data_IF_251486773297
#
_entry.id   IF_251486773297
#
_cell.length_a   1.000
_cell.length_b   1.000
_cell.length_c   1.000
_cell.angle_alpha   90.00
_cell.angle_beta   90.00
_cell.angle_gamma   90.00
#
_symmetry.space_group_name_H-M   'P 1'
#
loop_
_entity.id
_entity.type
_entity.pdbx_description
1 polymer ?
#
# COMPACT_ATOMS: atom_id res chain seq x y z
N UNK A 1 -26.03 -1.18 -2.47
CA UNK A 1 -25.21 -0.74 -3.72
C UNK A 1 -23.78 -0.40 -3.42
N UNK A 2 -23.22 -1.64 -3.49
CA UNK A 2 -21.73 -1.82 -3.49
C UNK A 2 -20.93 -1.87 -4.90
N UNK A 3 -20.45 -0.55 -5.16
CA UNK A 3 -19.48 -0.06 -6.45
C UNK A 3 -19.22 1.18 -6.81
N UNK A 4 -18.36 1.29 -6.41
CA UNK A 4 -17.57 1.93 -6.98
C UNK A 4 -15.92 2.33 -6.12
N UNK A 5 -15.75 1.84 -5.26
CA UNK A 5 -14.01 2.43 -4.18
C UNK A 5 -12.86 1.36 -4.70
N UNK A 6 -12.99 0.88 -6.36
CA UNK A 6 -12.01 0.24 -6.33
C UNK A 6 -11.09 0.42 -7.93
N UNK A 7 -11.75 1.82 -8.48
CA UNK A 7 -11.70 1.91 -9.65
C UNK A 7 -10.83 2.73 -10.02
N UNK A 8 -9.24 2.76 -9.54
CA UNK A 8 -8.43 3.14 -10.65
C UNK A 8 -8.80 3.81 -11.87
N UNK A 9 -8.53 4.57 -11.61
CA UNK A 9 -9.18 5.21 -13.12
C UNK A 9 -7.61 5.03 -14.29
N UNK A 10 -8.69 3.89 -15.15
CA UNK A 10 -7.29 2.90 -16.27
C UNK A 10 -5.95 4.29 -16.64
N UNK A 11 -5.98 5.44 -16.55
CA UNK A 11 -5.35 6.71 -16.93
C UNK A 11 -3.76 6.61 -15.60
N UNK A 12 -4.90 6.40 -14.28
CA UNK A 12 -4.19 6.59 -13.58
C UNK A 12 -3.36 5.24 -13.27
N UNK A 13 -3.57 3.82 -13.35
CA UNK A 13 -2.88 2.74 -13.57
C UNK A 13 -1.60 3.03 -14.88
N UNK A 14 -2.25 3.20 -15.74
CA UNK A 14 -1.15 3.28 -17.18
C UNK A 14 -0.09 4.15 -16.53
N UNK A 15 0.22 5.58 -16.11
CA UNK A 15 0.68 6.27 -15.60
C UNK A 15 1.53 5.67 -14.56
N UNK A 16 0.98 5.30 -13.35
CA UNK A 16 1.89 4.07 -12.37
C UNK A 16 3.06 3.43 -12.89
N UNK A 17 2.33 2.70 -14.04
CA UNK A 17 2.90 1.59 -14.67
C UNK A 17 4.13 2.00 -15.43
N UNK A 18 4.09 3.20 -16.47
CA UNK A 18 5.18 4.01 -16.57
C UNK A 18 6.10 4.08 -15.97
N UNK A 19 6.07 4.74 -14.98
CA UNK A 19 7.02 4.94 -13.94
C UNK A 19 7.81 3.62 -13.73
N UNK A 20 7.25 2.61 -13.24
CA UNK A 20 7.40 1.25 -12.36
C UNK A 20 8.06 0.57 -14.03
N UNK A 21 7.91 0.74 -14.89
CA UNK A 21 8.49 0.29 -15.80
C UNK A 21 10.22 1.30 -16.57
N UNK A 22 10.06 2.45 -15.85
CA UNK A 22 11.24 3.31 -16.57
C UNK A 22 12.08 2.92 -15.53
N UNK A 23 11.85 2.16 -14.30
CA UNK A 23 13.36 2.47 -13.13
C UNK A 23 13.01 0.56 -12.94
N UNK A 24 12.45 -0.27 -13.35
CA UNK A 24 13.04 -1.90 -13.67
C UNK A 24 12.87 -2.21 -14.81
N UNK A 25 13.13 -2.08 -15.71
CA UNK A 25 12.99 -2.40 -17.35
C UNK A 25 14.61 -2.54 -17.30
N UNK A 26 15.23 -1.20 -17.33
CA UNK A 26 17.07 -1.03 -17.21
C UNK A 26 17.51 -2.17 -16.02
N UNK A 27 17.11 -2.47 -15.36
CA UNK A 27 17.31 -3.59 -14.52
C UNK A 27 17.09 -5.01 -14.58
N UNK A 28 16.37 -5.20 -14.99
CA UNK A 28 16.25 -6.54 -15.57
C UNK A 28 16.74 -6.44 -16.90
N UNK A 29 17.13 -5.74 -18.08
CA UNK A 29 17.67 -6.22 -19.22
C UNK A 29 19.40 -6.25 -18.75
N UNK A 30 19.78 -5.37 -17.61
CA UNK A 30 21.50 -5.74 -17.52
C UNK A 30 21.56 -6.48 -16.56
N UNK A 31 20.08 -7.59 -16.38
CA UNK A 31 20.46 -9.35 -15.73
C UNK A 31 20.80 -10.14 -16.86
N UNK A 32 21.19 -10.10 -18.28
CA UNK A 32 21.30 -10.98 -18.81
C UNK A 32 20.72 -12.47 -19.06
N UNK A 33 19.41 -12.68 -18.28
CA UNK A 33 18.66 -13.58 -17.78
C UNK A 33 17.39 -13.29 -18.06
N UNK A 34 16.75 -14.31 -18.06
CA UNK A 34 15.40 -14.58 -17.66
C UNK A 34 14.86 -14.83 -16.39
N UNK A 35 13.42 -14.45 -16.03
CA UNK A 35 13.25 -14.41 -14.59
C UNK A 35 11.73 -14.48 -14.02
N UNK A 36 11.46 -14.85 -12.77
CA UNK A 36 9.54 -15.37 -12.51
C UNK A 36 9.03 -14.47 -12.96
N UNK A 37 9.38 -13.41 -13.21
CA UNK A 37 8.16 -12.18 -13.79
C UNK A 37 8.47 -11.23 -15.34
N UNK A 38 9.75 -12.02 -15.73
CA UNK A 38 10.56 -11.15 -17.36
C UNK A 38 10.54 -12.66 -18.35
N UNK A 39 10.74 -12.02 -19.19
CA UNK A 39 10.88 -13.07 -20.16
C UNK A 39 11.72 -12.19 -21.18
N UNK A 40 11.90 -12.58 -22.17
CA UNK A 40 12.71 -12.11 -23.92
C UNK A 40 12.10 -12.80 -24.88
N UNK A 41 12.09 -12.36 -26.15
CA UNK A 41 11.78 -12.38 -27.57
C UNK A 41 12.14 -11.81 -28.34
N UNK A 42 13.07 -12.36 -29.39
CA UNK A 42 13.58 -11.32 -30.45
C UNK A 42 12.57 -10.71 -31.22
N UNK A 43 11.33 -11.37 -31.10
CA UNK A 43 10.61 -10.61 -32.31
C UNK A 43 9.04 -11.15 -31.74
N UNK A 44 8.05 -10.23 -32.01
CA UNK A 44 6.55 -10.23 -31.80
C UNK A 44 6.13 -11.49 -32.50
N UNK A 45 5.56 -12.39 -31.47
CA UNK A 45 4.93 -13.56 -32.12
C UNK A 45 3.88 -13.76 -33.32
N UNK A 46 4.41 -14.46 -34.37
CA UNK A 46 3.24 -14.31 -35.69
C UNK A 46 2.44 -15.18 -35.35
N UNK A 47 2.04 -15.88 -34.77
CA UNK A 47 0.54 -16.57 -33.76
C UNK A 47 0.62 -16.31 -32.51
N UNK A 48 -0.92 -15.78 -32.93
CA UNK A 48 -1.07 -15.34 -31.49
C UNK A 48 -1.83 -16.32 -30.43
N UNK A 49 -1.43 -17.13 -30.60
CA UNK A 49 -1.86 -18.54 -29.37
C UNK A 49 -0.38 -18.64 -28.81
N UNK A 50 0.60 -18.56 -29.57
CA UNK A 50 1.82 -18.45 -28.46
C UNK A 50 1.82 -17.02 -27.76
N UNK A 51 1.74 -16.23 -28.24
CA UNK A 51 1.40 -14.82 -27.33
C UNK A 51 0.22 -14.94 -26.07
N UNK A 52 -0.55 -15.65 -26.00
CA UNK A 52 -1.88 -15.79 -25.35
C UNK A 52 -1.44 -16.26 -24.71
N UNK A 53 -0.45 -17.65 -24.63
CA UNK A 53 0.24 -18.63 -24.00
C UNK A 53 1.15 -17.84 -22.41
N UNK A 54 1.99 -17.29 -23.24
CA UNK A 54 3.09 -16.19 -22.53
C UNK A 54 2.70 -15.01 -22.06
N UNK A 55 1.54 -14.60 -22.62
CA UNK A 55 0.37 -13.95 -21.38
C UNK A 55 -0.25 -14.35 -20.26
N UNK A 56 -0.74 -15.71 -20.50
CA UNK A 56 -1.43 -16.45 -19.29
C UNK A 56 0.07 -17.38 -18.39
N UNK A 57 0.72 -17.06 -18.79
CA UNK A 57 2.03 -17.62 -18.14
C UNK A 57 2.38 -16.18 -17.05
N UNK A 58 2.77 -15.52 -17.62
CA UNK A 58 3.00 -13.87 -16.95
C UNK A 58 1.89 -13.91 -15.61
N UNK A 59 0.49 -13.52 -16.71
CA UNK A 59 -1.06 -13.49 -15.73
C UNK A 59 -0.87 -14.29 -14.53
N UNK A 60 -0.48 -15.53 -14.85
CA UNK A 60 -0.38 -16.29 -13.19
C UNK A 60 0.70 -16.51 -12.52
N UNK A 61 1.84 -15.49 -12.91
CA UNK A 61 2.62 -15.21 -11.53
C UNK A 61 2.55 -14.83 -10.08
N UNK A 62 3.02 -15.69 -9.41
CA UNK A 62 2.93 -15.04 -7.82
C UNK A 62 3.66 -14.43 -7.32
N UNK A 63 4.89 -13.77 -7.91
CA UNK A 63 6.14 -13.29 -7.62
C UNK A 63 5.75 -11.76 -7.36
N UNK A 64 5.14 -11.28 -8.53
CA UNK A 64 4.61 -10.36 -8.97
C UNK A 64 3.36 -10.01 -9.83
N UNK A 65 2.92 -8.36 -9.66
CA UNK A 65 1.51 -8.28 -9.75
C UNK A 65 1.56 -7.85 -11.12
N UNK A 66 3.01 -7.56 -11.79
CA UNK A 66 3.45 -6.55 -12.96
C UNK A 66 4.53 -8.13 -13.79
N UNK A 67 4.32 -8.55 -14.93
CA UNK A 67 5.30 -9.17 -15.17
C UNK A 67 5.05 -8.37 -16.71
N UNK A 68 6.47 -8.80 -17.20
CA UNK A 68 7.26 -8.12 -18.84
C UNK A 68 7.20 -9.15 -19.56
N UNK A 69 7.18 -8.59 -20.84
CA UNK A 69 7.47 -9.89 -21.64
C UNK A 69 8.57 -8.82 -22.38
N UNK A 70 9.96 -8.78 -22.88
CA UNK A 70 10.62 -7.71 -23.73
C UNK A 70 10.82 -8.25 -25.05
N UNK A 71 10.20 -7.61 -25.64
CA UNK A 71 10.08 -7.94 -27.09
C UNK A 71 11.50 -6.85 -28.47
N UNK A 72 12.32 -7.50 -29.15
CA UNK A 72 13.31 -6.93 -29.72
C UNK A 72 14.58 -6.95 -29.14
N UNK A 73 15.03 -8.54 -28.25
CA UNK A 73 15.59 -8.91 -27.59
C UNK A 73 16.31 -10.27 -28.14
N UNK A 74 17.42 -10.20 -28.52
CA UNK A 74 18.14 -11.59 -28.92
C UNK A 74 18.82 -12.83 -27.82
N UNK A 75 18.51 -13.41 -27.55
CA UNK A 75 19.33 -13.88 -26.06
C UNK A 75 20.18 -14.85 -26.75
N UNK A 76 20.24 -15.09 -27.79
CA UNK A 76 21.24 -16.09 -28.52
C UNK A 76 22.56 -15.36 -28.99
N UNK A 77 22.10 -13.83 -29.22
CA UNK A 77 23.01 -13.01 -29.51
C UNK A 77 23.47 -11.90 -28.07
N UNK A 78 23.57 -12.18 -26.70
CA UNK A 78 24.03 -12.07 -25.78
C UNK A 78 22.85 -10.91 -25.65
N UNK A 79 21.19 -10.90 -25.14
CA UNK A 79 20.60 -9.96 -25.47
C UNK A 79 20.60 -8.67 -25.86
N UNK A 80 21.08 -8.68 -27.32
CA UNK A 80 21.09 -7.72 -28.24
C UNK A 80 19.77 -7.52 -28.76
N UNK A 81 19.83 -5.99 -28.84
CA UNK A 81 18.60 -5.24 -29.54
C UNK A 81 18.47 -5.70 -31.01
N UNK A 82 17.25 -5.92 -31.07
CA UNK A 82 16.73 -6.02 -32.48
C UNK A 82 15.38 -4.96 -32.70
N UNK A 83 15.90 -4.28 -33.25
CA UNK A 83 14.61 -2.86 -33.67
C UNK A 83 13.65 -3.32 -34.01
N UNK A 84 12.32 -3.11 -33.22
CA UNK A 84 10.99 -3.86 -33.57
C UNK A 84 10.39 -2.47 -34.38
N UNK A 85 10.81 -1.59 -34.93
CA UNK A 85 10.00 -0.46 -35.57
C UNK A 85 10.72 -0.63 -37.21
N UNK A 86 11.57 -1.30 -37.29
CA UNK A 86 12.39 -1.42 -38.59
C UNK A 86 12.77 -3.42 -38.87
N UNK A 87 11.59 -4.27 -38.64
CA UNK A 87 11.50 -5.26 -38.35
C UNK A 87 10.82 -5.76 -39.44
N UNK A 88 11.18 -6.47 -40.51
CA UNK A 88 10.08 -7.00 -41.54
C UNK A 88 9.97 -8.44 -41.47
N UNK A 89 10.66 -9.05 -40.34
CA UNK A 89 10.16 -10.13 -39.96
C UNK A 89 8.73 -10.65 -39.33
N UNK A 90 8.74 -9.70 -38.64
CA UNK A 90 7.44 -9.86 -37.71
C UNK A 90 6.34 -8.45 -38.10
N UNK A 91 5.14 -8.93 -37.53
CA UNK A 91 4.12 -7.58 -37.55
C UNK A 91 3.96 -7.05 -35.75
N UNK A 92 5.09 -5.73 -35.78
CA UNK A 92 4.85 -4.82 -34.45
C UNK A 92 3.13 -4.75 -33.99
N UNK A 93 2.58 -5.40 -32.78
CA UNK A 93 1.78 -5.12 -32.29
C UNK A 93 1.67 -4.13 -31.40
N UNK A 94 -0.01 -3.22 -31.75
CA UNK A 94 -0.03 -1.81 -30.35
C UNK A 94 -1.13 -2.26 -29.71
N UNK A 95 -0.98 -1.27 -28.60
CA UNK A 95 -2.46 -1.46 -28.18
C UNK A 95 -3.59 -1.66 -28.21
N UNK A 96 -3.62 -1.36 -29.63
CA UNK A 96 -5.35 -1.78 -29.95
C UNK A 96 -5.42 -2.94 -30.61
N UNK A 97 -4.50 -3.49 -31.13
CA UNK A 97 -4.04 -4.98 -31.07
C UNK A 97 -4.43 -5.89 -30.16
N UNK A 98 -3.39 -5.41 -29.48
CA UNK A 98 -3.74 -6.06 -27.98
C UNK A 98 -5.03 -6.30 -27.16
N UNK A 99 -5.28 -5.33 -27.20
CA UNK A 99 -6.91 -5.27 -26.57
C UNK A 99 -8.12 -5.77 -27.29
N UNK A 100 -8.26 -5.74 -28.75
CA UNK A 100 -8.53 -6.77 -29.58
C UNK A 100 -8.55 -8.08 -29.49
N UNK A 101 -7.32 -8.45 -29.66
CA UNK A 101 -6.95 -9.80 -29.53
C UNK A 101 -7.27 -10.21 -28.21
N UNK A 102 -7.10 -10.02 -26.79
CA UNK A 102 -7.77 -10.49 -25.87
C UNK A 102 -9.17 -10.29 -25.45
N UNK A 103 -9.68 -9.05 -26.20
CA UNK A 103 -11.36 -9.29 -26.21
C UNK A 103 -12.14 -10.37 -26.62
N UNK A 104 -11.01 -10.53 -28.32
CA UNK A 104 -11.83 -12.09 -29.19
C UNK A 104 -11.64 -12.80 -28.51
N UNK A 105 -10.32 -13.39 -27.31
CA UNK A 105 -10.31 -14.54 -26.68
C UNK A 105 -11.36 -14.82 -25.17
N UNK A 106 -11.69 -16.08 -25.33
CA UNK A 106 -12.60 -16.80 -24.12
C UNK A 106 -12.01 -17.23 -23.22
N UNK A 107 -12.16 -16.56 -22.23
CA UNK A 107 -11.42 -16.17 -20.70
C UNK A 107 -12.83 -17.36 -19.32
N UNK A 108 -12.02 -17.78 -18.94
CA UNK A 108 -12.55 -18.80 -17.92
C UNK A 108 -13.84 -17.63 -16.84
N UNK A 109 -13.18 -16.94 -16.32
CA UNK A 109 -13.32 -15.70 -15.50
C UNK A 109 -14.10 -14.88 -15.93
N UNK A 110 -14.16 -14.65 -17.68
CA UNK A 110 -14.88 -13.91 -18.43
C UNK A 110 -14.13 -12.19 -18.65
N UNK A 111 -13.23 -12.28 -18.00
CA UNK A 111 -12.38 -10.33 -17.98
C UNK A 111 -10.51 -11.48 -18.96
N UNK A 112 -10.06 -10.50 -19.60
CA UNK A 112 -8.60 -10.89 -19.45
C UNK A 112 -7.98 -10.00 -18.25
N UNK A 113 -6.48 -10.88 -18.51
CA UNK A 113 -5.63 -9.64 -17.52
C UNK A 113 -5.33 -8.21 -18.25
N UNK A 114 -5.16 -7.29 -17.31
CA UNK A 114 -4.82 -6.10 -18.30
C UNK A 114 -3.24 -6.14 -18.51
N UNK A 115 -3.69 -5.64 -20.16
CA UNK A 115 -2.18 -5.74 -20.58
C UNK A 115 -1.89 -3.97 -21.42
N UNK A 116 -0.34 -3.64 -21.40
CA UNK A 116 -0.20 -2.65 -22.25
C UNK A 116 1.25 -2.49 -23.05
N UNK A 117 1.14 -2.24 -23.99
CA UNK A 117 2.41 -1.88 -24.65
C UNK A 117 3.46 -1.03 -24.45
N UNK A 118 4.37 -1.14 -24.12
CA UNK A 118 5.18 0.42 -23.79
C UNK A 118 6.22 0.42 -24.49
N UNK A 119 7.10 1.35 -25.71
CA UNK A 119 7.71 1.35 -26.21
C UNK A 119 9.05 1.92 -25.39
N UNK A 120 10.43 1.33 -25.65
CA UNK A 120 11.63 1.68 -24.86
C UNK A 120 12.64 1.53 -26.23
N UNK A 121 13.59 2.88 -26.38
CA UNK A 121 14.78 2.92 -27.18
C UNK A 121 15.72 2.63 -26.13
N UNK A 122 16.69 1.33 -26.75
CA UNK A 122 17.83 1.06 -26.41
C UNK A 122 18.75 0.67 -27.17
N UNK A 123 20.03 1.19 -26.83
CA UNK A 123 21.35 0.60 -27.41
C UNK A 123 21.39 1.13 -29.18
N UNK A 124 20.46 2.68 -29.61
CA UNK A 124 19.78 2.83 -31.23
C UNK A 124 19.24 2.46 -31.83
N UNK A 125 18.24 1.14 -31.03
CA UNK A 125 17.09 0.63 -31.62
C UNK A 125 15.80 0.36 -30.42
N UNK A 126 14.59 0.67 -30.90
CA UNK A 126 13.55 0.11 -30.50
C UNK A 126 13.14 -1.04 -30.10
N UNK A 127 12.96 -1.20 -28.81
CA UNK A 127 12.44 -2.64 -27.98
C UNK A 127 10.70 -1.92 -27.73
N UNK A 128 9.97 -2.86 -27.57
CA UNK A 128 8.72 -2.97 -26.82
C UNK A 128 8.49 -3.89 -25.69
N UNK A 129 7.97 -3.32 -25.03
CA UNK A 129 7.49 -3.56 -23.37
C UNK A 129 6.09 -4.08 -23.22
N UNK A 130 5.87 -5.57 -23.56
CA UNK A 130 4.39 -5.76 -23.17
C UNK A 130 4.21 -6.27 -21.39
N UNK A 131 3.75 -5.09 -21.02
CA UNK A 131 3.16 -5.09 -19.38
C UNK A 131 2.03 -6.25 -19.34
N UNK A 132 1.90 -7.34 -18.29
CA UNK A 132 0.79 -7.89 -18.27
C UNK A 132 0.41 -8.14 -16.27
N UNK A 133 -0.86 -7.52 -16.38
CA UNK A 133 -0.96 -6.78 -14.92
C UNK A 133 -1.97 -8.09 -14.35
N UNK A 134 -1.31 -8.95 -13.26
CA UNK A 134 -2.31 -9.97 -12.57
C UNK A 134 -3.14 -9.07 -11.28
N UNK A 135 -4.07 -9.94 -11.36
CA UNK A 135 -5.02 -9.14 -10.17
C UNK A 135 -5.23 -10.37 -9.19
N UNK A 136 -4.80 -10.55 -8.04
CA UNK A 136 -5.37 -11.90 -7.46
C UNK A 136 -6.37 -12.42 -7.27
N UNK A 137 -7.44 -11.08 -7.36
CA UNK A 137 -8.96 -11.62 -7.67
C UNK A 137 -9.33 -12.32 -8.51
N UNK A 138 -8.38 -12.37 -9.87
CA UNK A 138 -9.18 -12.87 -10.91
C UNK A 138 -7.97 -13.72 -11.34
N UNK A 139 -7.52 -14.55 -10.35
CA UNK A 139 -6.36 -15.54 -10.69
C UNK A 139 -7.54 -16.66 -10.49
N UNK A 140 -7.46 -18.12 -11.13
CA UNK A 140 -6.16 -18.25 -12.13
C UNK A 140 -6.84 -17.61 -13.51
N UNK A 141 -5.91 -17.35 -14.49
CA UNK A 141 -6.24 -16.51 -16.04
C UNK A 141 -6.21 -18.02 -16.62
N UNK A 142 -6.87 -18.32 -17.24
CA UNK A 142 -7.41 -19.92 -17.84
C UNK A 142 -8.18 -19.20 -19.57
N UNK A 143 -8.91 -20.46 -20.36
CA UNK A 143 -9.62 -19.87 -21.29
C UNK A 143 -10.69 -20.89 -21.27
N UNK A 144 -11.80 -20.31 -21.51
CA UNK A 144 -13.22 -21.27 -21.73
C UNK A 144 -13.07 -22.00 -22.72
N UNK A 145 -12.82 -21.25 -23.83
CA UNK A 145 -12.37 -22.08 -25.14
C UNK A 145 -10.80 -21.75 -26.00
N UNK A 146 -10.04 -23.27 -26.25
CA UNK A 146 -9.21 -22.85 -26.58
C UNK A 146 -8.65 -22.06 -27.48
N UNK A 147 -7.29 -21.99 -28.27
CA UNK A 147 -6.71 -20.35 -28.46
C UNK A 147 -5.93 -20.95 -29.29
N UNK A 148 -5.98 -21.73 -30.83
CA UNK A 148 -4.63 -22.78 -31.72
C UNK A 148 -4.23 -23.61 -30.49
N UNK A 149 -3.09 -23.90 -29.71
CA UNK A 149 -2.53 -25.05 -29.06
C UNK A 149 -2.50 -25.00 -27.33
N UNK A 150 -3.00 -23.62 -27.24
CA UNK A 150 -3.60 -23.51 -25.84
C UNK A 150 -5.19 -24.08 -25.56
N UNK A 151 -4.62 -25.03 -24.58
CA UNK A 151 -6.28 -25.70 -24.32
C UNK A 151 -7.28 -25.11 -23.96
N UNK A 152 -8.67 -25.09 -23.72
CA UNK A 152 -9.97 -24.54 -22.45
C UNK A 152 -9.00 -25.17 -21.03
N UNK A 153 -9.50 -24.58 -20.58
CA UNK A 153 -9.67 -24.86 -18.79
C UNK A 153 -8.04 -25.03 -18.15
N UNK A 154 -6.94 -24.94 -19.07
CA UNK A 154 -5.62 -25.53 -18.76
C UNK A 154 -5.32 -23.93 -18.79
N UNK A 155 -4.31 -24.17 -16.81
CA UNK A 155 -3.77 -23.20 -16.00
C UNK A 155 -2.39 -23.52 -16.74
N UNK A 156 -1.40 -22.00 -16.56
CA UNK A 156 -0.36 -22.08 -17.92
C UNK A 156 0.41 -20.87 -16.08
N UNK A 157 1.58 -21.16 -16.06
CA UNK A 157 2.39 -20.73 -15.18
C UNK A 157 3.65 -20.26 -15.48
N UNK A 158 4.52 -19.08 -14.81
CA UNK A 158 6.29 -19.62 -15.48
C UNK A 158 6.38 -19.88 -14.04
N UNK A 159 7.76 -20.84 -14.71
CA UNK A 159 8.59 -21.50 -13.43
C UNK A 159 10.16 -20.83 -13.74
N UNK A 160 10.27 -19.99 -12.56
CA UNK A 160 11.33 -19.23 -12.37
C UNK A 160 12.06 -18.64 -14.24
N UNK A 161 12.26 -19.43 -14.66
CA UNK A 161 13.41 -19.34 -16.26
C UNK A 161 12.39 -19.84 -17.25
N UNK A 162 11.27 -20.29 -17.31
CA UNK A 162 10.53 -20.85 -18.40
C UNK A 162 8.69 -21.29 -18.14
N UNK A 163 8.49 -20.92 -19.02
CA UNK A 163 6.99 -21.25 -18.83
C UNK A 163 6.67 -22.47 -19.05
N UNK A 164 5.29 -22.44 -18.54
CA UNK A 164 4.68 -24.41 -18.32
C UNK A 164 4.44 -24.42 -20.00
N UNK A 165 4.78 -26.01 -20.17
CA UNK A 165 4.24 -26.48 -21.74
C UNK A 165 2.92 -25.96 -22.18
N UNK A 166 2.57 -25.60 -23.50
CA UNK A 166 1.49 -25.10 -23.93
C UNK A 166 0.35 -26.42 -23.75
N UNK A 167 0.91 -27.35 -24.12
CA UNK A 167 -0.24 -28.41 -24.19
C UNK A 167 -0.26 -29.27 -23.02
N UNK A 168 0.57 -28.96 -21.29
CA UNK A 168 0.29 -29.38 -20.57
C UNK A 168 -0.27 -28.75 -18.98
N UNK A 169 -0.01 -27.76 -19.14
CA UNK A 169 -0.50 -26.92 -18.60
C UNK A 169 0.96 -26.75 -16.58
N UNK A 170 0.42 -26.33 -15.94
CA UNK A 170 1.12 -26.48 -14.95
C UNK A 170 0.58 -27.88 -13.98
N UNK A 171 1.32 -28.07 -12.96
CA UNK A 171 1.16 -29.04 -12.33
C UNK A 171 0.20 -29.01 -11.13
N UNK A 172 -0.31 -30.30 -10.79
CA UNK A 172 -0.94 -29.51 -9.68
C UNK A 172 -1.17 -28.84 -8.42
N UNK A 173 0.26 -28.93 -7.68
CA UNK A 173 0.85 -28.07 -6.57
C UNK A 173 0.57 -26.12 -7.15
N UNK A 174 1.10 -26.38 -8.46
CA UNK A 174 1.23 -24.79 -9.31
C UNK A 174 0.21 -24.39 -9.25
N UNK A 175 -1.08 -24.87 -9.50
CA UNK A 175 -2.87 -24.96 -9.66
C UNK A 175 -2.92 -24.56 -8.43
N UNK A 176 -2.70 -24.98 -6.89
CA UNK A 176 -2.80 -25.34 -5.69
C UNK A 176 -2.20 -24.00 -5.20
N UNK A 177 -1.35 -23.88 -5.79
CA UNK A 177 -0.46 -22.08 -4.85
C UNK A 177 -1.32 -21.08 -5.70
N UNK A 178 -1.64 -21.15 -6.87
CA UNK A 178 -2.38 -19.90 -7.77
C UNK A 178 -4.12 -19.69 -7.07
N UNK A 179 -4.61 -21.07 -6.64
CA UNK A 179 -5.73 -21.27 -6.17
C UNK A 179 -5.49 -20.49 -4.45
N UNK A 180 -4.55 -20.92 -3.76
CA UNK A 180 -4.23 -20.19 -2.53
C UNK A 180 -4.13 -18.89 -2.72
N UNK A 181 -2.96 -18.34 -3.63
CA UNK A 181 -3.12 -16.68 -3.96
C UNK A 181 -4.26 -16.22 -3.32
N UNK A 182 -5.11 -16.21 -4.82
CA UNK A 182 -6.71 -15.70 -5.15
C UNK A 182 -7.11 -16.02 -3.86
N UNK A 183 -7.74 -16.94 -2.73
CA UNK A 183 -8.07 -16.69 -1.69
C UNK A 183 -7.08 -16.07 -0.96
N UNK A 184 -5.92 -15.46 -0.84
CA UNK A 184 -5.02 -14.64 0.35
C UNK A 184 -4.77 -15.83 1.02
N UNK A 185 -4.74 -17.22 0.63
CA UNK A 185 -4.25 -18.31 2.06
C UNK A 185 -2.80 -18.27 1.91
N UNK A 186 -2.08 -17.87 1.19
CA UNK A 186 -0.76 -17.96 0.85
C UNK A 186 0.16 -16.35 1.94
N UNK A 187 -0.74 -15.65 1.81
CA UNK A 187 -0.59 -14.03 3.09
C UNK A 187 -0.76 -14.76 4.50
N UNK A 188 -0.21 -14.07 5.38
CA UNK A 188 0.12 -13.77 6.85
C UNK A 188 -1.42 -13.36 7.33
N UNK A 189 -1.77 -14.13 8.79
CA UNK A 189 -3.19 -13.38 9.04
C UNK A 189 -3.01 -11.79 9.09
N UNK A 190 -2.05 -11.76 9.52
CA UNK A 190 -1.53 -9.61 9.61
C UNK A 190 -2.11 -9.29 8.32
N UNK A 191 -1.67 -9.84 7.23
CA UNK A 191 -1.90 -9.09 5.92
C UNK A 191 -3.46 -9.57 5.71
N UNK A 192 -3.95 -10.56 5.83
CA UNK A 192 -5.15 -10.60 5.29
C UNK A 192 -6.16 -9.59 6.15
N UNK A 193 -5.90 -9.42 7.94
CA UNK A 193 -7.09 -8.79 8.78
C UNK A 193 -6.58 -7.38 7.96
N UNK A 194 -5.64 -6.64 7.38
CA UNK A 194 -6.04 -5.49 6.53
C UNK A 194 -6.48 -5.32 5.95
N UNK A 195 -6.89 -5.92 5.03
CA UNK A 195 -7.93 -6.08 3.73
C UNK A 195 -9.20 -6.15 4.36
N UNK A 196 -9.39 -7.06 5.40
CA UNK A 196 -10.37 -7.16 5.83
C UNK A 196 -10.94 -5.67 7.35
N UNK A 197 -10.11 -5.15 7.84
CA UNK A 197 -10.48 -4.00 8.32
C UNK A 197 -11.30 -2.97 7.62
N UNK A 198 -10.77 -2.54 6.02
CA UNK A 198 -11.19 -1.62 5.03
C UNK A 198 -13.00 -2.24 4.73
N UNK A 199 -13.05 -3.65 4.69
CA UNK A 199 -14.53 -4.20 4.70
C UNK A 199 -15.26 -3.64 5.95
N UNK A 200 -15.33 -2.79 6.42
CA UNK A 200 -16.34 -2.58 7.26
C UNK A 200 -17.50 -3.21 7.65
N UNK A 201 -18.75 -3.47 6.64
CA UNK A 201 -19.58 -3.93 6.08
C UNK A 201 -20.21 -5.18 6.51
N UNK A 202 -18.94 -6.17 7.09
CA UNK A 202 -19.15 -7.15 7.15
C UNK A 202 -18.80 -7.69 8.93
N UNK A 203 -18.18 -6.70 9.23
CA UNK A 203 -18.14 -6.63 10.73
C UNK A 203 -19.46 -6.73 11.91
N UNK A 204 -20.16 -7.39 12.34
CA UNK A 204 -20.34 -7.74 13.26
C UNK A 204 -19.88 -7.71 14.76
N UNK A 205 -21.00 -7.33 15.79
CA UNK A 205 -20.57 -7.59 17.37
C UNK A 205 -20.63 -8.91 18.14
N UNK A 206 -19.23 -9.58 18.72
CA UNK A 206 -19.49 -10.61 19.13
C UNK A 206 -20.64 -11.04 20.07
N UNK A 207 -21.28 -9.79 20.34
CA UNK A 207 -22.11 -10.18 21.47
C UNK A 207 -23.62 -9.21 21.10
N UNK A 208 -24.67 -9.26 20.98
CA UNK A 208 -25.39 -8.42 21.07
C UNK A 208 -26.14 -8.19 22.28
N UNK A 209 -26.43 -9.15 23.29
CA UNK A 209 -26.83 -9.15 24.22
C UNK A 209 -26.01 -8.29 25.59
N UNK A 210 -24.38 -8.51 25.47
CA UNK A 210 -23.56 -7.85 25.88
C UNK A 210 -22.68 -6.40 25.44
N UNK A 211 -23.13 -5.53 25.86
CA UNK A 211 -23.00 -4.63 25.33
C UNK A 211 -21.04 -4.52 25.04
N UNK A 212 -21.20 -5.02 24.18
CA UNK A 212 -19.54 -5.06 23.52
C UNK A 212 -19.55 -4.09 22.21
N UNK A 213 -18.42 -3.69 21.98
CA UNK A 213 -17.67 -3.38 20.81
C UNK A 213 -16.75 -3.94 20.01
N UNK A 214 -16.73 -5.16 20.47
CA UNK A 214 -15.79 -6.28 19.94
C UNK A 214 -16.63 -7.08 18.75
N UNK A 215 -15.68 -6.87 17.60
CA UNK A 215 -16.16 -7.45 16.75
C UNK A 215 -15.36 -8.53 15.90
N UNK A 216 -16.10 -9.66 15.07
CA UNK A 216 -15.89 -10.41 14.37
C UNK A 216 -16.24 -10.27 13.10
N UNK A 217 -15.53 -10.82 11.66
CA UNK A 217 -15.79 -10.48 10.23
C UNK A 217 -16.02 -12.04 10.03
N UNK A 218 -17.61 -11.64 9.00
CA UNK A 218 -18.46 -12.29 9.22
C UNK A 218 -18.08 -13.68 8.29
N UNK A 219 -17.19 -13.54 7.18
CA UNK A 219 -16.67 -14.46 6.63
C UNK A 219 -15.55 -15.53 6.87
N UNK A 220 -15.07 -14.95 7.82
CA UNK A 220 -14.03 -15.58 8.52
C UNK A 220 -14.02 -14.90 10.04
N UNK A 221 -14.89 -15.97 10.94
CA UNK A 221 -14.99 -15.53 12.37
C UNK A 221 -13.87 -16.05 13.36
N UNK A 222 -12.61 -16.49 12.80
CA UNK A 222 -11.71 -16.20 13.43
C UNK A 222 -11.24 -15.06 13.27
N UNK A 223 -10.92 -14.34 12.93
CA UNK A 223 -10.56 -12.81 13.06
C UNK A 223 -11.71 -11.69 13.89
N UNK A 224 -10.65 -11.64 15.16
CA UNK A 224 -11.52 -10.79 16.27
C UNK A 224 -10.98 -9.67 15.96
N UNK A 225 -11.42 -8.04 16.68
CA UNK A 225 -10.59 -7.14 16.94
C UNK A 225 -11.85 -6.86 18.47
N UNK A 226 -10.98 -6.76 19.66
CA UNK A 226 -11.03 -6.87 20.91
C UNK A 226 -10.80 -4.95 21.16
N UNK A 227 -11.01 -5.19 22.77
CA UNK A 227 -10.83 -4.03 22.96
C UNK A 227 -11.32 -3.59 25.03
N UNK A 228 -9.88 -3.67 25.58
CA UNK A 228 -10.33 -3.33 26.96
C UNK A 228 -9.61 -2.16 27.79
N UNK A 229 -10.24 -2.07 28.38
CA UNK A 229 -9.95 -0.47 29.39
C UNK A 229 -9.19 -1.21 30.12
N UNK A 230 -8.03 0.00 30.03
CA UNK A 230 -6.93 -0.04 30.87
C UNK A 230 -7.03 0.64 31.94
N UNK A 231 -7.04 0.70 33.02
CA UNK A 231 -7.42 1.49 34.48
C UNK A 231 -6.24 2.01 34.74
N UNK A 232 -5.21 1.68 34.67
CA UNK A 232 -3.62 1.74 35.11
C UNK A 232 -3.06 2.60 34.51
N UNK A 233 -3.20 3.54 33.54
CA UNK A 233 -2.74 3.85 32.92
C UNK A 233 -3.97 5.76 33.33
N UNK A 234 -2.93 6.36 33.77
CA UNK A 234 -3.67 7.49 34.24
C UNK A 234 -3.16 9.48 33.56
N UNK A 235 -2.05 8.78 32.57
CA UNK A 235 -1.61 10.24 32.04
C UNK A 235 -2.02 11.11 30.61
N UNK A 236 -2.13 12.35 30.77
CA UNK A 236 -2.87 12.95 29.96
C UNK A 236 -1.92 12.98 28.55
N UNK A 237 -2.13 12.53 27.26
CA UNK A 237 -1.42 13.02 25.97
C UNK A 237 -1.65 14.52 25.40
N UNK A 238 -1.23 15.15 24.93
CA UNK A 238 -1.63 16.28 24.06
C UNK A 238 -2.73 16.47 23.25
N UNK A 239 -2.56 15.72 22.61
CA UNK A 239 -3.90 15.20 21.73
C UNK A 239 -5.78 15.32 22.47
N UNK A 240 -5.14 14.82 23.46
CA UNK A 240 -6.52 14.96 24.00
C UNK A 240 -7.47 15.90 24.68
N UNK A 241 -6.31 17.03 24.92
CA UNK A 241 -6.76 18.25 25.02
C UNK A 241 -7.22 18.87 24.30
N UNK A 242 -7.49 18.91 22.59
CA UNK A 242 -7.93 19.28 21.81
C UNK A 242 -9.68 19.11 21.67
N UNK A 243 -9.85 17.99 22.75
CA UNK A 243 -10.98 17.59 22.75
C UNK A 243 -11.91 18.19 23.44
N UNK A 244 -13.79 18.28 23.36
CA UNK A 244 -14.52 19.37 24.33
C UNK A 244 -14.20 18.65 25.66
N UNK A 245 -14.26 17.37 25.63
CA UNK A 245 -14.12 16.14 27.03
C UNK A 245 -12.56 15.92 27.10
N UNK A 246 -11.57 16.11 27.99
CA UNK A 246 -10.51 15.80 27.57
C UNK A 246 -10.30 14.77 28.91
N UNK A 247 -11.36 14.50 29.27
CA UNK A 247 -11.45 12.97 30.38
C UNK A 247 -10.49 11.26 29.68
N UNK A 248 -9.97 11.10 30.68
CA UNK A 248 -8.43 10.04 30.33
C UNK A 248 -9.80 8.71 30.00
N UNK A 249 -9.44 7.87 29.47
CA UNK A 249 -9.94 6.47 29.21
C UNK A 249 -9.31 6.11 27.71
N UNK A 250 -8.17 5.60 28.78
CA UNK A 250 -7.43 4.46 27.75
C UNK A 250 -7.76 2.89 27.63
N UNK A 251 -7.26 2.24 26.79
CA UNK A 251 -7.21 0.74 26.57
C UNK A 251 -6.61 0.05 25.38
N UNK A 252 -6.48 -1.23 25.50
CA UNK A 252 -5.48 -2.45 24.72
C UNK A 252 -6.36 -2.38 23.75
N UNK A 253 -5.91 -2.28 22.66
CA UNK A 253 -6.77 -3.00 21.28
C UNK A 253 -5.97 -4.17 21.14
N UNK A 254 -6.67 -5.50 20.83
CA UNK A 254 -6.04 -6.95 20.14
C UNK A 254 -6.95 -7.28 18.96
N UNK A 255 -6.18 -7.56 18.18
CA UNK A 255 -6.82 -8.44 17.16
C UNK A 255 -5.98 -9.93 17.00
N UNK A 256 -7.11 -10.54 16.61
CA UNK A 256 -6.63 -12.46 17.24
C UNK A 256 -7.40 -12.95 16.22
N UNK A 257 -6.29 -13.95 15.63
CA UNK A 257 -6.66 -15.02 14.52
C UNK A 257 -7.10 -16.46 15.35
N UNK A 258 -7.79 -16.66 15.60
CA UNK A 258 -8.41 -17.91 16.54
C UNK A 258 -8.42 -17.06 17.74
N UNK A 259 -7.69 -17.95 18.82
CA UNK A 259 -7.05 -17.09 20.11
C UNK A 259 -5.68 -16.61 20.27
N UNK A 260 -5.20 -16.60 19.29
CA UNK A 260 -4.15 -16.16 18.93
C UNK A 260 -3.60 -14.60 18.42
N UNK A 261 -3.21 -13.51 19.92
CA UNK A 261 -3.21 -12.38 19.62
C UNK A 261 -2.06 -11.95 18.68
N UNK A 262 -2.71 -11.73 17.20
CA UNK A 262 -1.64 -11.61 16.30
C UNK A 262 -1.13 -10.02 16.08
N UNK A 263 -1.81 -8.96 16.84
CA UNK A 263 -1.40 -7.59 16.61
C UNK A 263 -2.52 -7.18 18.35
N UNK A 264 -1.21 -6.28 18.71
CA UNK A 264 -1.97 -5.75 19.63
C UNK A 264 -1.34 -4.01 19.82
N UNK A 265 -1.87 -2.94 20.04
CA UNK A 265 -1.69 -1.62 20.14
C UNK A 265 -2.63 -0.72 21.40
N UNK A 266 -2.15 0.33 21.97
CA UNK A 266 -2.95 0.90 22.46
C UNK A 266 -4.18 1.85 22.14
N UNK A 267 -5.09 1.68 22.56
CA UNK A 267 -6.51 2.88 22.49
C UNK A 267 -6.69 3.36 22.93
N UNK A 268 -7.62 4.60 22.60
CA UNK A 268 -7.70 5.97 23.36
C UNK A 268 -9.05 6.29 23.52
N UNK A 269 -10.60 6.49 23.98
CA UNK A 269 -11.72 6.88 24.11
C UNK A 269 -11.32 8.59 24.12
N UNK A 270 -11.85 9.35 22.91
CA UNK A 270 -11.53 10.71 23.27
C UNK A 270 -12.94 11.45 23.06
N UNK A 271 -12.89 12.51 23.67
CA UNK A 271 -14.12 13.37 23.81
C UNK A 271 -15.27 12.68 24.72
N UNK A 272 -15.53 12.32 25.87
CA UNK A 272 -15.86 11.73 26.69
C UNK A 272 -16.77 10.08 26.32
N UNK A 273 -15.97 9.66 25.07
CA UNK A 273 -16.60 8.48 24.45
C UNK A 273 -16.84 8.35 22.96
N UNK A 274 -17.04 9.77 22.27
CA UNK A 274 -17.76 10.18 21.45
C UNK A 274 -16.79 9.34 20.31
N UNK A 275 -15.17 9.22 20.37
CA UNK A 275 -14.45 9.00 19.04
C UNK A 275 -13.23 7.90 19.63
N UNK A 276 -13.37 6.28 19.07
CA UNK A 276 -12.50 5.63 19.86
C UNK A 276 -11.17 5.39 18.44
N UNK A 277 -9.66 5.32 18.76
CA UNK A 277 -8.73 5.09 17.74
C UNK A 277 -7.89 4.03 18.78
N UNK A 278 -6.74 3.77 18.00
CA UNK A 278 -5.88 3.45 18.23
C UNK A 278 -4.87 4.74 18.60
N UNK A 279 -3.76 4.81 19.39
CA UNK A 279 -2.83 5.57 20.00
C UNK A 279 -1.87 6.10 18.57
N UNK A 280 -1.62 7.26 18.47
CA UNK A 280 -0.77 7.20 17.57
C UNK A 280 1.23 7.02 17.76
N UNK A 281 1.84 6.52 17.17
CA UNK A 281 3.13 6.35 17.42
C UNK A 281 3.57 7.83 17.31
N UNK A 282 4.66 7.95 18.41
CA UNK A 282 5.71 8.74 18.49
C UNK A 282 6.97 9.26 17.60
N UNK A 283 7.56 10.69 17.60
CA UNK A 283 8.63 10.65 16.74
C UNK A 283 9.50 11.72 18.19
N UNK A 284 10.08 11.62 18.10
CA UNK A 284 11.21 12.53 18.90
C UNK A 284 12.32 13.37 18.05
N UNK A 285 12.37 14.40 17.58
CA UNK A 285 13.21 15.26 16.85
C UNK A 285 14.62 15.65 17.48
N UNK A 286 15.59 15.66 17.14
CA UNK A 286 16.57 16.37 17.78
C UNK A 286 17.52 17.40 16.79
N UNK A 287 17.44 18.31 17.11
CA UNK A 287 18.79 19.17 16.70
C UNK A 287 19.76 19.38 16.18
N UNK A 288 20.35 18.87 17.50
CA UNK A 288 21.83 18.28 17.54
C UNK A 288 21.62 16.61 17.97
N UNK A 289 22.41 16.27 17.14
CA UNK A 289 22.14 14.52 17.25
C UNK A 289 23.31 14.32 18.26
N UNK A 290 24.03 15.11 18.68
CA UNK A 290 24.99 14.79 20.03
C UNK A 290 23.75 14.91 21.43
N UNK A 291 23.06 15.85 20.99
CA UNK A 291 22.13 15.43 22.45
C UNK A 291 21.41 14.26 22.91
N UNK A 292 21.40 14.12 24.34
CA UNK A 292 20.38 13.23 24.80
C UNK A 292 19.37 12.80 25.17
N UNK A 293 18.68 14.60 24.93
CA UNK A 293 17.45 15.25 25.38
C UNK A 293 16.81 15.16 23.48
N UNK A 294 15.81 15.04 23.63
CA UNK A 294 14.78 15.39 22.02
C UNK A 294 14.37 17.28 22.68
N UNK A 295 14.29 17.74 21.38
CA UNK A 295 13.82 18.76 21.15
C UNK A 295 12.45 19.12 20.85
N UNK A 296 11.80 18.20 20.19
CA UNK A 296 10.50 17.91 19.92
C UNK A 296 10.23 16.87 19.46
N UNK A 297 8.43 16.52 20.80
CA UNK A 297 7.80 15.40 20.48
C UNK A 297 7.03 15.63 19.69
N UNK A 298 6.15 14.60 18.83
CA UNK A 298 5.14 14.37 17.82
C UNK A 298 4.56 13.33 17.72
N UNK A 299 3.09 13.21 17.46
CA UNK A 299 2.76 11.99 17.52
C UNK A 299 2.47 12.36 16.35
N UNK A 300 2.53 10.51 15.18
CA UNK A 300 1.95 10.33 13.66
C UNK A 300 1.19 9.18 13.54
N UNK A 301 0.89 9.26 12.34
CA UNK A 301 0.48 8.09 11.52
C UNK A 301 1.24 8.02 10.48
N UNK A 302 1.58 6.32 9.58
CA UNK A 302 1.32 5.99 8.48
C UNK A 302 0.19 5.21 7.63
N UNK A 303 -0.16 5.99 6.72
CA UNK A 303 -1.34 5.01 6.15
C UNK A 303 -1.55 3.77 5.94
N UNK A 304 -0.40 2.95 5.52
CA UNK A 304 0.34 1.47 5.44
C UNK A 304 0.29 1.62 6.96
N UNK A 305 0.00 1.75 7.99
CA UNK A 305 -0.11 1.18 9.10
C UNK A 305 -1.11 0.22 9.60
N UNK A 306 -0.92 -0.30 10.52
CA UNK A 306 -2.32 -0.99 11.00
C UNK A 306 -3.14 -0.22 12.10
N UNK A 307 -2.28 1.04 12.96
CA UNK A 307 -2.73 1.97 13.39
C UNK A 307 -3.73 2.66 12.90
N UNK A 308 -3.08 3.03 11.96
CA UNK A 308 -4.32 3.63 10.40
C UNK A 308 -4.99 2.45 10.05
N UNK A 309 -5.42 2.19 9.96
CA UNK A 309 -6.56 0.43 9.39
C UNK A 309 -7.66 0.82 10.46
N UNK A 310 -6.98 0.50 11.54
CA UNK A 310 -8.22 0.49 12.61
C UNK A 310 -8.40 1.72 13.25
N UNK A 311 -7.69 2.97 12.88
CA UNK A 311 -8.10 4.48 13.02
C UNK A 311 -9.20 4.73 12.19
N UNK A 312 -9.39 3.84 10.85
CA UNK A 312 -10.19 3.82 9.65
C UNK A 312 -11.58 3.17 9.92
N UNK A 313 -11.10 2.07 10.60
CA UNK A 313 -12.07 1.03 10.87
C UNK A 313 -13.12 1.73 12.25
N UNK A 314 -12.54 1.90 13.51
CA UNK A 314 -13.56 2.55 14.56
C UNK A 314 -13.95 3.75 13.64
N UNK A 315 -13.56 4.75 12.99
CA UNK A 315 -14.79 5.62 12.50
C UNK A 315 -16.10 5.46 12.33
N UNK A 316 -16.96 5.68 12.11
CA UNK A 316 -18.56 5.86 12.05
C UNK A 316 -18.75 7.35 11.40
N UNK A 317 -18.85 6.99 9.77
CA UNK A 317 -18.75 8.53 9.32
C UNK A 317 -20.43 8.84 9.71
N UNK A 318 -21.29 8.61 9.90
CA UNK A 318 -22.76 8.92 10.13
C UNK A 318 -22.57 9.21 11.74
N UNK A 319 -22.03 9.20 12.54
CA UNK A 319 -21.84 9.72 13.80
C UNK A 319 -21.13 10.83 14.42
N UNK A 320 -22.56 12.16 13.97
CA UNK A 320 -21.53 13.51 13.40
C UNK A 320 -21.03 14.01 14.80
N UNK A 321 -20.97 13.63 16.46
CA UNK A 321 -20.25 14.62 17.14
C UNK A 321 -18.99 13.41 16.87
N UNK A 322 -18.60 12.33 17.12
CA UNK A 322 -17.89 11.53 16.23
C UNK A 322 -17.01 12.28 15.38
N UNK A 323 -17.14 12.75 14.02
CA UNK A 323 -16.98 13.21 13.16
C UNK A 323 -16.09 14.55 13.87
N UNK A 324 -16.56 15.49 14.65
CA UNK A 324 -15.95 16.55 15.43
C UNK A 324 -14.33 16.00 16.08
N UNK A 325 -14.81 15.22 16.93
CA UNK A 325 -13.88 14.30 17.53
C UNK A 325 -12.48 13.76 16.84
N UNK A 326 -12.68 13.18 15.92
CA UNK A 326 -12.15 12.68 15.47
C UNK A 326 -10.98 13.48 14.26
N UNK A 327 -11.70 14.96 13.57
CA UNK A 327 -11.11 15.79 13.11
C UNK A 327 -10.22 16.72 14.00
N UNK A 328 -10.59 16.89 15.29
CA UNK A 328 -9.84 17.46 16.43
C UNK A 328 -8.65 16.78 16.60
N UNK A 329 -9.30 15.44 16.96
CA UNK A 329 -7.68 14.88 17.20
C UNK A 329 -6.72 14.66 15.61
N UNK A 330 -7.24 14.64 14.94
CA UNK A 330 -6.32 14.17 13.55
C UNK A 330 -5.39 15.68 13.03
N UNK A 331 -6.00 16.61 13.68
CA UNK A 331 -5.55 17.97 13.78
C UNK A 331 -4.41 18.21 14.30
N UNK A 332 -4.25 17.33 15.73
CA UNK A 332 -3.01 17.16 16.36
C UNK A 332 -2.07 15.93 16.20
N UNK A 333 -2.41 15.61 15.41
CA UNK A 333 -1.60 14.31 14.68
C UNK A 333 -0.84 14.24 13.35
N UNK A 334 0.47 13.89 12.92
CA UNK A 334 1.03 14.27 11.93
C UNK A 334 0.61 12.97 11.14
N UNK A 335 0.44 12.90 9.58
CA UNK A 335 -0.09 12.02 8.74
C UNK A 335 1.34 12.11 7.78
N UNK A 336 1.88 10.22 8.05
CA UNK A 336 2.39 10.18 6.28
C UNK A 336 2.26 9.17 5.39
N UNK A 337 2.29 9.21 4.48
CA UNK A 337 2.04 8.39 3.34
C UNK A 337 2.39 6.89 4.04
N UNK A 338 4.10 6.56 4.36
CA UNK A 338 4.76 5.80 4.44
C UNK A 338 5.85 6.18 5.87
N UNK A 339 6.94 5.11 6.53
CA UNK A 339 7.75 5.07 7.26
C UNK A 339 8.89 5.99 6.36
N UNK A 340 9.34 5.78 5.29
CA UNK A 340 10.14 6.35 4.03
C UNK A 340 9.69 7.99 4.21
N UNK A 341 8.78 8.46 3.74
CA UNK A 341 8.18 9.87 3.80
C UNK A 341 8.37 10.59 5.40
N UNK A 342 8.27 9.64 6.24
CA UNK A 342 8.52 10.27 7.60
C UNK A 342 9.96 10.70 7.90
N UNK A 343 10.58 9.77 7.59
CA UNK A 343 12.51 9.49 7.69
C UNK A 343 12.75 11.17 7.25
N UNK A 344 12.80 11.20 5.62
CA UNK A 344 12.86 12.16 4.62
C UNK A 344 12.03 13.60 5.13
N UNK A 345 11.29 13.50 5.89
CA UNK A 345 10.56 15.04 5.89
C UNK A 345 11.38 15.14 7.58
N UNK A 346 12.17 14.37 8.31
CA UNK A 346 12.33 14.59 9.53
C UNK A 346 13.67 15.04 8.96
N UNK A 347 14.55 14.81 8.29
CA UNK A 347 15.53 14.85 7.51
C UNK A 347 15.77 16.73 7.56
N UNK A 348 14.90 16.54 6.12
CA UNK A 348 14.24 18.75 6.22
C UNK A 348 13.83 18.69 7.52
N UNK A 349 13.15 18.92 8.67
CA UNK A 349 12.93 19.77 9.35
C UNK A 349 14.05 20.02 10.32
N UNK A 350 15.18 19.25 10.23
CA UNK A 350 16.78 19.38 11.19
C UNK A 350 17.52 20.17 10.05
N UNK A 351 17.34 20.48 8.56
CA UNK A 351 17.96 21.25 7.94
C UNK A 351 16.93 22.88 8.23
N UNK A 352 15.78 22.66 8.08
CA UNK A 352 14.95 23.68 8.65
C UNK A 352 14.99 24.68 9.71
N UNK A 353 15.57 23.47 10.71
CA UNK A 353 15.00 24.29 12.10
C UNK A 353 15.02 25.61 12.82
N UNK A 354 16.11 26.21 12.10
CA UNK A 354 15.81 28.00 12.13
C UNK A 354 14.39 28.30 11.64
N UNK A 355 13.76 28.18 10.53
CA UNK A 355 12.75 28.39 10.19
C UNK A 355 11.68 28.03 11.37
N UNK A 356 11.44 26.73 11.75
CA UNK A 356 10.68 26.16 12.30
C UNK A 356 10.89 26.95 13.63
N UNK A 357 11.68 27.16 14.16
CA UNK A 357 12.03 27.69 15.47
C UNK A 357 11.13 29.23 15.75
N UNK A 358 11.76 29.92 14.58
CA UNK A 358 11.33 31.16 14.10
C UNK A 358 9.79 31.17 14.13
N UNK A 359 9.13 30.31 13.80
CA UNK A 359 7.46 30.50 13.45
C UNK A 359 7.28 29.72 14.53
N UNK A 360 7.83 28.91 15.29
CA UNK A 360 7.02 28.45 16.67
C UNK A 360 7.48 29.82 17.98
N UNK A 361 8.51 30.62 17.50
CA UNK A 361 8.01 31.85 18.47
C UNK A 361 6.76 32.72 17.77
N UNK A 362 6.82 33.14 16.81
CA UNK A 362 5.71 34.12 16.20
C UNK A 362 3.97 33.37 16.92
N UNK A 363 3.59 32.20 16.72
CA UNK A 363 2.48 31.70 16.79
C UNK A 363 2.24 31.73 17.93
N UNK A 364 0.53 31.70 18.15
CA UNK A 364 -0.14 32.04 19.31
C UNK A 364 -0.30 30.83 19.61
N UNK A 365 -0.58 30.04 21.31
CA UNK A 365 -0.55 29.42 22.04
C UNK A 365 -2.01 28.56 21.62
N UNK A 366 -1.79 27.14 21.36
CA UNK A 366 -3.00 26.49 20.86
C UNK A 366 -4.11 26.33 21.82
N UNK A 367 -4.97 26.04 21.48
CA UNK A 367 -6.51 25.34 22.26
C UNK A 367 -5.92 24.31 23.06
N UNK A 368 -6.19 24.02 24.22
CA UNK A 368 -5.97 23.11 25.08
C UNK A 368 -4.58 23.01 25.94
N UNK A 369 -3.73 23.53 25.86
CA UNK A 369 -2.36 24.10 26.26
C UNK A 369 -3.04 24.37 27.98
N UNK A 370 -3.86 25.05 28.27
CA UNK A 370 -4.12 25.37 29.46
C UNK A 370 -5.00 24.09 30.25
N UNK A 371 -5.72 23.25 29.68
CA UNK A 371 -6.27 22.57 30.36
C UNK A 371 -5.90 21.10 30.83
N UNK A 372 -4.10 21.15 30.81
CA UNK A 372 -4.14 20.25 32.34
C UNK A 372 -4.88 19.97 33.47
N UNK A 373 -4.38 19.34 34.13
CA UNK A 373 -4.93 19.74 35.94
C UNK A 373 -4.13 20.44 36.20
N UNK A 374 -4.04 21.13 37.59
CA UNK A 374 -3.68 22.28 38.33
C UNK A 374 -2.16 21.61 38.92
N UNK A 375 -2.15 20.39 39.36
CA UNK A 375 -1.49 19.46 39.64
C UNK A 375 -0.27 19.08 39.44
N UNK A 376 0.02 19.00 37.52
CA UNK A 376 0.89 18.70 36.96
C UNK A 376 1.84 20.04 37.26
N UNK A 377 3.09 19.63 36.95
CA UNK A 377 4.21 20.71 36.67
C UNK A 377 4.22 21.50 35.61
N UNK A 378 4.87 22.45 36.07
CA UNK A 378 4.31 23.90 34.98
C UNK A 378 5.64 23.12 33.93
N UNK A 379 6.48 22.40 34.04
CA UNK A 379 7.62 21.80 32.50
C UNK A 379 6.47 20.89 32.04
N UNK A 380 5.61 20.47 32.51
CA UNK A 380 5.00 19.62 31.69
C UNK A 380 3.82 20.11 30.86
N UNK A 381 3.26 21.77 31.17
CA UNK A 381 2.50 22.24 30.81
C UNK A 381 2.87 22.99 29.56
N UNK A 382 4.27 23.38 29.97
CA UNK A 382 4.94 24.44 28.84
C UNK A 382 5.50 23.07 27.61
N UNK A 383 5.71 22.12 28.07
CA UNK A 383 6.18 20.80 27.03
C UNK A 383 5.12 20.79 26.32
N UNK A 384 3.90 20.32 27.03
CA UNK A 384 2.72 19.77 26.26
C UNK A 384 2.07 21.35 25.16
N UNK A 385 2.12 22.19 25.93
CA UNK A 385 1.79 23.99 24.79
C UNK A 385 2.74 23.67 23.78
N UNK A 386 4.03 23.52 24.04
CA UNK A 386 5.24 23.19 22.67
C UNK A 386 5.01 22.48 21.66
N UNK A 387 4.31 20.77 21.83
CA UNK A 387 3.83 20.09 21.38
C UNK A 387 2.32 20.17 20.25
N UNK A 388 1.27 20.94 20.91
CA UNK A 388 0.09 21.20 20.31
C UNK A 388 0.02 22.58 19.49
N UNK A 389 1.58 23.22 19.72
CA UNK A 389 1.93 24.38 19.27
C UNK A 389 2.63 24.00 17.95
N UNK A 390 3.41 22.67 17.43
CA UNK A 390 4.54 22.09 16.90
C UNK A 390 3.69 22.25 15.47
N UNK A 391 2.32 21.10 15.86
CA UNK A 391 1.72 20.40 14.60
C UNK A 391 1.30 21.12 13.45
N UNK A 392 0.57 22.38 13.81
CA UNK A 392 0.05 23.43 12.36
C UNK A 392 1.14 23.49 11.79
N UNK A 393 2.67 23.72 12.31
CA UNK A 393 3.69 23.88 11.24
C UNK A 393 4.13 22.81 10.58
N UNK A 394 4.62 22.07 11.97
CA UNK A 394 4.80 20.56 11.26
C UNK A 394 3.99 20.34 9.98
N UNK A 395 2.87 20.20 9.65
CA UNK A 395 1.83 19.54 8.88
C UNK A 395 2.35 20.85 7.48
N UNK A 396 2.49 22.25 7.70
CA UNK A 396 2.69 23.06 6.66
C UNK A 396 3.76 22.54 6.00
N UNK A 397 4.88 22.35 6.96
CA UNK A 397 6.29 21.81 6.23
C UNK A 397 6.39 20.84 5.85
N UNK A 398 5.34 20.13 6.21
CA UNK A 398 4.83 18.63 5.52
C UNK A 398 4.38 18.59 4.17
N UNK A 399 3.52 19.96 4.02
CA UNK A 399 2.45 19.95 2.55
C UNK A 399 3.67 20.49 1.82
N UNK A 400 4.94 21.35 1.94
CA UNK A 400 5.78 21.79 1.20
C UNK A 400 6.56 20.92 0.64
N UNK A 401 7.38 19.54 1.43
CA UNK A 401 7.96 18.65 1.50
C UNK A 401 7.28 18.00 0.10
N UNK A 402 6.25 17.73 0.32
CA UNK A 402 5.51 16.75 -0.96
C UNK A 402 5.12 17.85 -2.11
N UNK A 403 5.07 18.88 -2.04
CA UNK A 403 5.25 19.68 -2.99
C UNK A 403 6.45 19.89 -3.83
N UNK A 404 7.83 19.42 -2.98
CA UNK A 404 8.99 19.78 -4.04
C UNK A 404 9.70 18.51 -4.49
N UNK A 405 9.40 18.19 -6.48
CA UNK A 405 10.09 17.22 -6.40
C UNK A 405 11.36 16.75 -5.96
N UNK A 406 12.09 17.57 -5.63
CA UNK A 406 13.44 17.38 -5.35
C UNK A 406 13.51 16.41 -3.57
N UNK A 407 12.82 16.88 -2.54
CA UNK A 407 12.94 16.10 -1.65
C UNK A 407 12.57 14.75 -1.52
N UNK A 408 11.64 14.11 -2.37
CA UNK A 408 11.41 13.00 -2.91
C UNK A 408 12.60 12.29 -2.79
N UNK A 409 13.72 12.72 -3.91
CA UNK A 409 14.57 11.74 -4.04
C UNK A 409 16.08 12.04 -3.15
N UNK A 410 16.18 12.69 -2.04
CA UNK A 410 17.01 12.73 -1.33
C UNK A 410 16.81 10.98 -0.14
N UNK A 411 15.72 10.44 -0.56
CA UNK A 411 15.46 9.03 0.25
C UNK A 411 16.64 7.55 0.07
N UNK A 412 17.00 8.02 -1.54
CA UNK A 412 18.26 7.32 -1.97
C UNK A 412 19.62 7.12 -1.89
N UNK A 413 20.16 8.20 -0.58
CA UNK A 413 21.82 8.23 -0.40
C UNK A 413 21.63 7.42 1.01
N UNK A 414 22.22 5.98 0.32
CA UNK A 414 22.81 5.07 1.52
C UNK A 414 23.64 6.28 2.80
N UNK A 415 23.34 6.81 3.92
CA UNK A 415 24.13 6.43 4.84
C UNK A 415 23.34 6.62 5.99
N UNK A 416 23.37 4.90 6.74
CA UNK A 416 22.69 4.59 7.75
C UNK A 416 23.78 4.38 9.05
#
# INVERSE_FOLDING_TARGET
MLGDSRRISRARLIGSLRSRIQEEAPNLIALKREGAYWDFKKEWHKDNSELIHDMLCLANNLESDVSYLFIGMDEEEGYSVCDVENNDHAERKTNQMIIDMLSKTKWDNGQPPFAVVEPMELDGGTIDILCVVSRREDMPYSLSKGSGKVRAHMVHTRRVDSNTPIDEGASWSEVEDIWRHHFSLDESPLARVKVMLEDKGHWRFLSEVVGTEDKYYLYAPEFTVCHYSDDERDGYEYYMLNQTDPSLSWYTIEIRYFQTRIFDTLGIALDGGRYFAPVPSRSFVRWDRRSLDFDLMYCYYTRDSLDWSLNEFFFDEDYGDGRIARRRFLETVVIFQDEEERKGFEILLREHHSEFEEEMSEAPDPYGAERLPEDYPQEAKDQVTRELKAIPILKRMLEEFRGDPEGLRLSTSRDW
#
